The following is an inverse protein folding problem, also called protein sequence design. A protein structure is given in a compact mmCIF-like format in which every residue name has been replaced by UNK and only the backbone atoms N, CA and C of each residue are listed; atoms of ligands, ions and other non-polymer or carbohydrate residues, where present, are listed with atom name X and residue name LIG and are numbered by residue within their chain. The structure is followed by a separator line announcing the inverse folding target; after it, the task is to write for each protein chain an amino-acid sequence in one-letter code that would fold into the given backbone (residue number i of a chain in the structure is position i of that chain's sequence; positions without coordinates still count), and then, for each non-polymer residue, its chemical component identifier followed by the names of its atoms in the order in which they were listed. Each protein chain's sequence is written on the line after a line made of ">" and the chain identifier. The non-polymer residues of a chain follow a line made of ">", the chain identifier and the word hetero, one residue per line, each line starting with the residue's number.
data_IF_064102655157
#
_entry.id   IF_064102655157
#
_cell.length_a   1.000
_cell.length_b   1.000
_cell.length_c   1.000
_cell.angle_alpha   90.00
_cell.angle_beta   90.00
_cell.angle_gamma   90.00
#
_symmetry.space_group_name_H-M   'P 1'
#
loop_
_entity.id
_entity.type
_entity.pdbx_description
1 polymer ?
#
# COMPACT_ATOMS: atom_id res chain seq x y z
N UNK A 1 -20.05 27.79 -17.72
CA UNK A 1 -19.84 28.29 -16.31
C UNK A 1 -18.69 27.38 -15.39
N UNK A 2 -17.21 27.21 -16.03
CA UNK A 2 -17.05 25.89 -15.45
C UNK A 2 -16.67 26.75 -13.68
N UNK A 3 -17.10 25.83 -12.98
CA UNK A 3 -16.66 26.05 -11.31
C UNK A 3 -15.31 26.46 -11.01
N UNK A 4 -15.28 27.82 -10.43
CA UNK A 4 -13.05 27.90 -9.87
C UNK A 4 -13.12 26.52 -9.25
N UNK A 5 -11.22 25.89 -9.30
CA UNK A 5 -11.36 25.06 -8.88
C UNK A 5 -11.37 24.62 -7.62
N UNK A 6 -11.90 23.81 -7.06
CA UNK A 6 -12.35 23.77 -5.76
C UNK A 6 -10.96 22.99 -4.88
N UNK A 7 -11.02 24.25 -3.63
CA UNK A 7 -9.22 24.53 -3.33
C UNK A 7 -9.62 23.32 -2.02
N UNK A 8 -8.99 22.29 -2.55
CA UNK A 8 -9.08 21.02 -1.47
C UNK A 8 -8.32 20.97 -0.13
N UNK A 9 -8.77 21.07 1.12
CA UNK A 9 -8.03 20.99 2.19
C UNK A 9 -7.69 19.79 2.27
N UNK A 10 -6.98 19.00 3.46
CA UNK A 10 -6.57 17.53 3.62
C UNK A 10 -7.93 16.72 4.21
N UNK A 11 -8.70 17.99 4.92
CA UNK A 11 -9.78 17.23 5.78
C UNK A 11 -11.11 16.87 5.14
N UNK A 12 -11.12 17.72 4.47
CA UNK A 12 -11.98 17.75 3.00
C UNK A 12 -12.21 16.92 2.05
N UNK A 13 -10.55 16.86 1.43
CA UNK A 13 -10.37 15.65 0.79
C UNK A 13 -10.43 14.02 1.20
N UNK A 14 -10.34 14.19 2.67
CA UNK A 14 -10.68 12.60 3.38
C UNK A 14 -11.97 12.60 3.53
N UNK A 15 -12.69 13.83 4.10
CA UNK A 15 -13.79 13.19 4.39
C UNK A 15 -14.63 13.12 2.33
N UNK A 16 -14.45 13.43 1.56
CA UNK A 16 -14.63 13.48 0.29
C UNK A 16 -14.51 11.72 -0.17
N UNK A 17 -12.88 11.57 0.50
CA UNK A 17 -12.52 10.66 -0.23
C UNK A 17 -13.19 9.00 0.53
N UNK A 18 -13.37 9.12 2.03
CA UNK A 18 -14.33 8.30 2.93
C UNK A 18 -16.02 7.96 2.17
N UNK A 19 -16.18 9.63 2.21
CA UNK A 19 -17.90 9.19 1.69
C UNK A 19 -17.86 8.39 0.25
N UNK A 20 -16.94 8.72 -0.40
CA UNK A 20 -17.15 8.31 -1.97
C UNK A 20 -16.83 6.47 -2.26
N UNK A 21 -15.64 6.27 -1.65
CA UNK A 21 -15.47 4.83 -1.22
C UNK A 21 -16.52 3.82 -0.68
N UNK A 22 -16.83 4.42 0.77
CA UNK A 22 -18.47 3.83 1.34
C UNK A 22 -19.48 3.48 0.09
N UNK A 23 -19.33 4.56 -0.76
CA UNK A 23 -20.67 4.27 -1.94
C UNK A 23 -20.38 3.27 -3.03
N UNK A 24 -18.94 2.61 -3.35
CA UNK A 24 -18.77 1.52 -4.01
C UNK A 24 -17.84 0.26 -3.32
N UNK A 25 -17.63 0.47 -2.13
CA UNK A 25 -17.14 -0.40 -1.29
C UNK A 25 -17.90 -0.73 -0.61
N UNK A 26 -18.93 -2.09 -0.46
CA UNK A 26 -19.89 -2.77 0.42
C UNK A 26 -19.86 -2.95 1.69
N UNK A 27 -18.40 -4.04 1.58
CA UNK A 27 -17.28 -4.51 2.76
C UNK A 27 -16.10 -4.23 2.81
N UNK A 28 -15.86 -2.94 3.46
CA UNK A 28 -14.60 -2.48 3.92
C UNK A 28 -14.32 -3.68 5.34
N UNK A 29 -13.64 -4.89 4.84
CA UNK A 29 -13.19 -5.78 5.90
C UNK A 29 -11.65 -6.63 5.29
N UNK A 30 -11.13 -7.32 6.45
CA UNK A 30 -9.67 -7.91 6.11
C UNK A 30 -10.26 -9.38 4.48
N UNK A 31 -9.85 -9.06 4.23
CA UNK A 31 -10.42 -10.99 2.78
C UNK A 31 -9.19 -11.84 3.50
N UNK A 32 -8.89 -12.06 4.41
CA UNK A 32 -8.41 -13.25 5.52
C UNK A 32 -9.52 -13.90 6.51
N UNK A 33 -9.88 -15.29 6.00
CA UNK A 33 -10.52 -15.79 6.40
C UNK A 33 -10.03 -16.48 7.60
N UNK A 34 -10.85 -16.04 8.66
CA UNK A 34 -10.59 -16.93 10.27
C UNK A 34 -11.88 -16.64 11.13
N UNK A 35 -12.25 -17.74 11.94
CA UNK A 35 -13.14 -17.66 12.59
C UNK A 35 -12.04 -17.61 14.45
N UNK A 36 -11.46 -16.92 14.24
CA UNK A 36 -11.05 -16.64 15.85
C UNK A 36 -9.86 -15.88 15.63
N UNK A 37 -9.59 -15.14 17.01
CA UNK A 37 -8.39 -14.34 17.39
C UNK A 37 -7.24 -14.98 16.71
N UNK A 38 -6.63 -16.32 17.40
CA UNK A 38 -6.05 -17.28 16.73
C UNK A 38 -5.41 -17.63 15.55
N UNK A 39 -6.79 -17.22 14.64
CA UNK A 39 -6.63 -18.00 13.45
C UNK A 39 -6.53 -16.80 12.66
N UNK A 40 -7.21 -15.21 12.55
CA UNK A 40 -6.42 -14.40 12.34
C UNK A 40 -5.16 -13.82 12.89
N UNK A 41 -4.57 -13.92 13.85
CA UNK A 41 -2.76 -13.93 13.85
C UNK A 41 -1.98 -14.68 13.30
N UNK A 42 -2.35 -15.70 13.34
CA UNK A 42 -1.48 -16.60 12.30
C UNK A 42 -2.03 -15.95 10.39
N UNK A 43 -3.14 -15.85 10.37
CA UNK A 43 -3.38 -15.47 8.72
C UNK A 43 -2.50 -13.81 8.73
N UNK A 44 -2.30 -13.02 9.52
CA UNK A 44 -1.76 -11.91 9.38
C UNK A 44 -0.32 -12.22 9.05
N UNK A 45 0.29 -13.23 10.46
CA UNK A 45 1.11 -13.35 10.47
C UNK A 45 2.09 -13.86 8.69
N UNK A 46 0.85 -15.15 8.11
CA UNK A 46 1.05 -15.46 6.65
C UNK A 46 0.79 -15.02 5.84
N UNK A 47 0.16 -13.59 5.61
CA UNK A 47 0.46 -12.28 4.76
C UNK A 47 1.20 -11.55 4.52
N UNK A 48 1.95 -11.50 5.52
CA UNK A 48 3.25 -10.64 5.27
C UNK A 48 3.80 -11.38 4.55
N UNK A 49 4.04 -10.35 3.12
CA UNK A 49 4.73 -10.27 1.52
C UNK A 49 4.14 -11.46 1.14
N UNK A 50 2.70 -12.07 1.18
CA UNK A 50 1.78 -13.05 0.51
C UNK A 50 0.47 -12.22 0.29
N UNK A 51 -0.21 -13.13 -0.81
CA UNK A 51 -1.56 -12.62 -1.03
C UNK A 51 -2.40 -13.57 -0.44
N UNK A 52 -3.50 -12.17 0.11
CA UNK A 52 -4.74 -12.99 0.73
C UNK A 52 -4.86 -14.20 0.15
N UNK A 53 -5.28 -14.26 -1.11
CA UNK A 53 -5.58 -15.18 -1.85
C UNK A 53 -5.16 -16.42 -1.33
N UNK A 54 -3.61 -16.69 -1.83
CA UNK A 54 -2.76 -17.77 -1.07
C UNK A 54 -2.31 -18.10 0.43
N UNK A 55 -3.13 -17.20 1.50
CA UNK A 55 -3.01 -17.30 2.32
C UNK A 55 -4.12 -17.84 3.17
N UNK A 56 -5.40 -17.79 2.87
CA UNK A 56 -6.76 -18.28 2.36
C UNK A 56 -7.11 -19.93 1.78
N UNK A 57 -6.39 -20.35 0.79
CA UNK A 57 -5.76 -21.51 0.31
C UNK A 57 -5.09 -22.41 0.87
N UNK A 58 -4.00 -22.01 1.94
CA UNK A 58 -3.35 -22.83 2.74
C UNK A 58 -4.05 -23.08 4.23
N UNK A 59 -4.62 -22.02 5.43
CA UNK A 59 -5.08 -22.05 6.34
C UNK A 59 -6.48 -23.10 6.20
N UNK A 60 -6.72 -23.59 5.54
CA UNK A 60 -7.63 -24.23 5.79
C UNK A 60 -7.19 -25.47 6.60
N UNK A 61 -6.16 -26.16 5.67
CA UNK A 61 -5.78 -27.78 6.15
C UNK A 61 -4.24 -26.86 7.48
N UNK A 62 -3.99 -25.88 7.42
CA UNK A 62 -3.32 -25.65 8.56
C UNK A 62 -3.69 -25.72 9.43
N UNK A 63 -5.26 -25.18 9.89
CA UNK A 63 -6.21 -24.56 10.71
C UNK A 63 -6.90 -26.21 11.16
N UNK A 64 -7.02 -27.21 10.53
CA UNK A 64 -7.06 -28.63 10.66
C UNK A 64 -6.40 -29.05 11.53
N UNK A 65 -4.75 -28.95 10.92
CA UNK A 65 -3.98 -30.02 11.68
C UNK A 65 -3.16 -28.96 13.39
N UNK A 66 -3.39 -27.77 13.20
CA UNK A 66 -3.13 -26.62 14.18
C UNK A 66 -4.41 -26.53 14.85
N UNK A 67 -5.58 -26.67 15.18
CA UNK A 67 -6.50 -26.00 15.51
C UNK A 67 -6.86 -24.93 16.60
N UNK A 68 -5.60 -25.17 17.47
CA UNK A 68 -5.33 -23.97 18.72
C UNK A 68 -4.10 -23.33 19.25
N UNK A 69 -4.11 -22.69 20.36
CA UNK A 69 -2.40 -22.07 20.39
C UNK A 69 -2.09 -23.00 20.93
N UNK A 70 -2.58 -24.11 21.80
CA UNK A 70 -2.14 -25.05 22.68
C UNK A 70 -1.08 -26.28 21.71
N UNK A 71 -2.48 -26.84 20.73
CA UNK A 71 -1.53 -27.54 19.50
C UNK A 71 -0.82 -26.70 18.55
N UNK A 72 -0.47 -25.22 18.34
CA UNK A 72 0.46 -24.66 17.92
C UNK A 72 1.73 -24.60 18.57
N UNK A 73 1.84 -24.24 19.89
CA UNK A 73 2.81 -24.30 21.04
C UNK A 73 3.65 -25.89 20.95
N UNK A 74 2.77 -26.83 21.07
CA UNK A 74 3.78 -28.21 20.46
C UNK A 74 4.05 -28.44 19.18
N UNK A 75 3.94 -27.78 18.29
CA UNK A 75 4.41 -28.01 16.78
C UNK A 75 5.84 -27.66 16.63
N UNK A 76 6.40 -28.78 16.09
CA UNK A 76 7.73 -27.72 15.28
C UNK A 76 7.60 -27.10 14.20
N UNK A 77 8.74 -26.59 14.05
CA UNK A 77 9.07 -25.91 12.58
C UNK A 77 8.82 -27.00 11.42
N UNK A 78 9.22 -27.92 11.81
CA UNK A 78 9.85 -29.31 10.80
C UNK A 78 8.06 -29.64 10.28
N UNK A 79 6.92 -29.49 11.01
CA UNK A 79 5.74 -29.95 11.43
C UNK A 79 4.85 -28.94 10.84
N UNK A 80 5.09 -27.88 10.72
CA UNK A 80 4.53 -26.75 10.36
C UNK A 80 4.69 -26.43 8.94
N UNK A 81 5.93 -26.21 8.46
CA UNK A 81 6.51 -26.12 6.84
C UNK A 81 5.88 -26.71 5.88
N UNK A 82 5.38 -27.74 5.70
CA UNK A 82 4.73 -28.57 4.84
C UNK A 82 3.25 -27.51 4.52
N UNK A 83 2.88 -27.15 5.43
CA UNK A 83 1.11 -26.42 5.36
C UNK A 83 1.24 -25.30 5.28
N UNK A 84 2.76 -24.43 5.13
CA UNK A 84 2.80 -22.83 4.82
C UNK A 84 3.58 -22.96 3.66
N UNK A 85 4.67 -24.19 3.23
CA UNK A 85 5.72 -23.95 1.77
C UNK A 85 5.30 -23.53 0.55
N UNK A 86 4.07 -23.07 0.64
CA UNK A 86 3.85 -22.25 -0.51
C UNK A 86 3.21 -20.71 -0.47
N UNK A 87 3.36 -20.66 0.89
CA UNK A 87 3.51 -18.59 1.30
C UNK A 87 4.99 -18.34 0.93
N UNK A 88 5.22 -17.07 0.76
CA UNK A 88 6.48 -16.37 0.57
C UNK A 88 7.20 -16.25 2.44
N UNK A 89 8.53 -16.75 2.06
CA UNK A 89 9.23 -17.21 2.83
C UNK A 89 8.91 -18.03 4.03
N UNK A 90 8.64 -19.49 3.79
CA UNK A 90 8.05 -20.40 4.53
C UNK A 90 8.52 -21.03 5.65
N UNK A 91 10.10 -21.08 5.67
CA UNK A 91 11.21 -21.28 6.73
C UNK A 91 10.88 -20.19 7.63
N UNK A 92 11.04 -19.13 7.72
CA UNK A 92 10.59 -17.82 8.51
C UNK A 92 9.67 -18.01 9.49
N UNK A 93 8.23 -18.14 8.60
CA UNK A 93 6.64 -17.76 9.46
C UNK A 93 6.66 -19.36 10.07
N UNK A 94 7.03 -20.66 9.07
CA UNK A 94 7.21 -21.68 10.04
C UNK A 94 7.63 -21.45 11.48
N UNK A 95 9.07 -21.23 11.63
CA UNK A 95 9.71 -20.32 13.03
C UNK A 95 9.39 -19.82 13.61
N UNK A 96 8.51 -18.70 13.30
CA UNK A 96 7.94 -17.95 13.67
C UNK A 96 6.15 -18.06 14.74
N UNK A 97 5.76 -19.40 13.69
CA UNK A 97 4.11 -19.79 14.39
C UNK A 97 4.52 -20.57 15.17
N UNK A 98 5.79 -21.66 15.37
CA UNK A 98 6.25 -22.50 16.21
C UNK A 98 6.29 -21.77 17.66
N UNK A 99 7.48 -20.65 17.42
CA UNK A 99 7.81 -19.71 18.10
C UNK A 99 7.00 -19.01 19.48
N UNK A 100 5.83 -18.27 18.27
CA UNK A 100 4.66 -17.21 18.83
C UNK A 100 3.94 -18.49 19.68
N UNK A 101 3.50 -19.83 19.29
CA UNK A 101 2.64 -20.82 19.85
C UNK A 101 3.32 -20.91 21.04
N UNK A 102 4.44 -21.24 21.75
CA UNK A 102 5.22 -21.49 22.64
C UNK A 102 5.31 -20.10 23.27
N UNK A 103 5.27 -18.66 23.21
CA UNK A 103 5.23 -17.86 23.83
C UNK A 103 4.33 -17.67 24.58
N UNK A 104 3.17 -17.49 23.49
CA UNK A 104 1.82 -17.36 24.03
C UNK A 104 1.06 -18.27 25.35
N UNK A 105 1.75 -19.46 25.36
CA UNK A 105 1.81 -20.77 26.56
C UNK A 105 2.40 -20.20 27.80
N UNK A 106 3.88 -19.84 27.18
CA UNK A 106 4.53 -19.73 28.53
C UNK A 106 4.49 -18.34 29.17
N UNK A 107 4.82 -17.14 28.31
CA UNK A 107 4.67 -15.62 28.77
C UNK A 107 3.41 -15.22 29.03
N UNK A 108 2.46 -15.52 28.73
CA UNK A 108 0.76 -14.95 28.17
C UNK A 108 -0.12 -15.89 28.86
N UNK A 109 -0.07 -16.98 29.33
CA UNK A 109 -0.70 -17.89 29.78
C UNK A 109 -2.07 -18.73 29.44
N UNK A 110 -1.93 -18.36 27.86
CA UNK A 110 -2.54 -18.84 26.81
C UNK A 110 -3.54 -18.70 26.06
N UNK A 111 -3.24 -17.13 26.45
CA UNK A 111 -4.14 -16.16 26.14
C UNK A 111 -3.69 -15.11 25.12
N UNK A 112 -4.26 -14.60 23.55
CA UNK A 112 -3.15 -13.62 22.40
C UNK A 112 -3.66 -12.41 23.82
N UNK A 113 -2.38 -10.82 23.82
CA UNK A 113 -2.20 -10.03 23.93
C UNK A 113 -3.54 -9.14 23.32
N UNK A 114 -4.26 -8.43 23.81
CA UNK A 114 -5.33 -7.43 23.36
C UNK A 114 -4.60 -6.00 22.76
N UNK A 115 -3.27 -5.73 23.33
CA UNK A 115 -2.58 -4.62 22.87
C UNK A 115 -1.76 -4.73 22.33
N UNK A 116 -1.74 -3.55 21.41
CA UNK A 116 -0.39 -3.38 20.43
C UNK A 116 0.66 -3.72 21.15
N UNK A 117 1.30 -3.31 22.13
CA UNK A 117 2.34 -3.56 23.07
C UNK A 117 2.64 -4.67 23.01
N UNK A 118 2.13 -5.33 23.72
CA UNK A 118 2.59 -7.14 24.23
C UNK A 118 1.69 -8.27 22.65
N UNK A 119 1.44 -7.58 21.93
CA UNK A 119 1.67 -7.97 20.48
C UNK A 119 2.37 -8.08 19.64
N UNK A 120 3.64 -6.89 20.14
CA UNK A 120 4.70 -6.91 19.15
C UNK A 120 5.81 -7.32 20.01
N UNK A 121 5.41 -7.76 20.84
CA UNK A 121 6.33 -9.00 21.94
C UNK A 121 6.60 -10.47 21.20
N UNK A 122 4.87 -10.55 20.89
CA UNK A 122 5.02 -11.96 19.87
C UNK A 122 5.98 -11.77 18.92
N UNK A 123 7.08 -13.10 18.44
CA UNK A 123 7.93 -13.34 17.56
C UNK A 123 6.98 -13.74 15.92
N UNK A 124 7.99 -12.77 15.28
CA UNK A 124 7.13 -12.34 13.61
C UNK A 124 5.90 -11.58 13.72
N UNK A 125 5.64 -11.00 14.62
CA UNK A 125 4.40 -9.83 15.04
C UNK A 125 5.70 -8.37 14.86
N UNK A 126 5.58 -7.62 13.86
CA UNK A 126 5.97 -6.08 13.64
C UNK A 126 4.90 -5.62 14.04
N UNK A 127 4.82 -4.45 14.14
CA UNK A 127 3.81 -3.17 14.43
C UNK A 127 3.02 -2.92 13.69
N UNK A 128 2.84 -3.75 12.21
CA UNK A 128 1.74 -3.52 11.69
C UNK A 128 0.87 -4.33 11.94
N UNK A 129 1.56 -6.21 11.79
CA UNK A 129 1.09 -6.71 12.35
C UNK A 129 -0.03 -6.61 13.57
N UNK A 130 1.04 -6.33 14.61
CA UNK A 130 -0.09 -6.23 16.30
C UNK A 130 -1.03 -5.43 16.20
N UNK A 131 -0.59 -3.90 15.28
CA UNK A 131 -1.67 -2.70 14.78
C UNK A 131 -3.52 -3.72 14.05
N UNK A 132 -2.81 -4.63 13.32
CA UNK A 132 -4.22 -5.00 12.41
C UNK A 132 -4.57 -6.19 13.34
N UNK A 133 -3.57 -6.90 13.97
CA UNK A 133 -4.56 -7.80 14.95
C UNK A 133 -5.62 -6.79 15.94
N UNK A 134 -4.92 -6.00 16.39
CA UNK A 134 -5.60 -5.33 17.71
C UNK A 134 -6.96 -4.18 17.14
N UNK A 135 -6.70 -4.38 16.20
CA UNK A 135 -7.70 -3.38 15.40
C UNK A 135 -9.13 -3.99 15.11
N UNK A 136 -8.67 -5.61 14.57
CA UNK A 136 -9.65 -6.34 14.08
C UNK A 136 -9.89 -7.32 14.97
N UNK A 137 -9.32 -7.85 16.08
CA UNK A 137 -10.40 -9.22 17.44
C UNK A 137 -10.44 -7.99 17.99
N UNK A 138 -9.77 -6.72 18.62
CA UNK A 138 -9.97 -6.66 20.14
C UNK A 138 -10.57 -4.86 19.75
N UNK A 139 -10.87 -4.46 18.54
CA UNK A 139 -11.19 -2.64 18.25
C UNK A 139 -11.08 -1.86 18.90
N UNK A 140 -9.42 -2.00 18.99
CA UNK A 140 -8.18 -1.28 19.60
C UNK A 140 -8.23 0.27 18.36
N UNK A 141 -8.30 1.35 18.92
CA UNK A 141 -8.08 2.06 17.82
C UNK A 141 -6.73 2.39 17.08
N UNK A 142 -6.30 1.58 15.80
CA UNK A 142 -5.43 1.25 15.26
C UNK A 142 -5.72 1.96 13.65
N UNK A 143 -4.52 2.85 13.22
CA UNK A 143 -4.69 3.04 11.62
C UNK A 143 -3.11 2.24 10.64
N UNK A 144 -3.32 1.17 10.63
CA UNK A 144 -2.41 0.49 10.14
C UNK A 144 -2.02 0.61 8.87
N UNK A 145 -0.65 1.28 8.54
CA UNK A 145 -0.53 1.87 6.92
C UNK A 145 0.69 0.49 6.74
N UNK A 146 -0.20 0.44 5.15
CA UNK A 146 0.73 -1.07 4.70
C UNK A 146 1.18 -0.41 3.42
N UNK A 147 1.36 -1.25 2.16
CA UNK A 147 2.32 0.07 0.64
C UNK A 147 0.99 0.06 0.35
N UNK A 148 -0.55 -0.19 0.32
CA UNK A 148 -1.47 0.15 -0.16
C UNK A 148 -1.85 1.40 0.32
N UNK A 149 -1.95 1.29 1.64
CA UNK A 149 -2.49 2.74 2.68
C UNK A 149 -1.50 3.34 1.93
N UNK A 150 -0.32 3.54 2.64
CA UNK A 150 0.68 4.42 2.06
C UNK A 150 0.75 5.17 0.56
N UNK A 151 1.03 4.34 -0.20
CA UNK A 151 0.54 4.67 -1.40
C UNK A 151 -0.76 5.89 -2.12
N UNK A 152 -1.47 5.25 -1.33
CA UNK A 152 -3.00 5.45 -2.04
C UNK A 152 -3.02 6.95 -0.67
N UNK A 153 -2.64 7.16 0.08
CA UNK A 153 -2.90 8.18 0.90
C UNK A 153 -1.97 9.16 0.35
N UNK A 154 -1.08 9.12 -0.17
CA UNK A 154 0.00 10.28 -0.69
C UNK A 154 -0.31 10.61 -1.95
N UNK A 155 -0.89 10.19 -3.16
CA UNK A 155 -1.07 10.09 -3.91
C UNK A 155 -2.86 10.34 -4.20
N UNK A 156 -3.61 10.40 -3.36
CA UNK A 156 -5.18 11.41 -3.11
C UNK A 156 -4.37 12.92 -2.24
N UNK A 157 -3.19 12.62 -1.83
CA UNK A 157 -3.00 14.01 -1.05
C UNK A 157 -4.11 13.37 0.32
N UNK A 158 -4.17 12.94 0.70
CA UNK A 158 -4.39 13.24 2.62
C UNK A 158 -2.97 13.10 3.59
N UNK A 159 -2.18 13.07 2.66
CA UNK A 159 -0.79 13.42 3.45
C UNK A 159 -0.11 14.79 3.06
N UNK A 160 0.66 15.25 3.89
CA UNK A 160 1.92 16.34 3.23
C UNK A 160 3.10 15.36 2.64
N UNK A 161 3.72 16.12 1.79
CA UNK A 161 5.13 15.24 0.76
C UNK A 161 6.05 14.95 1.69
N UNK A 162 5.96 15.37 2.99
CA UNK A 162 6.95 15.06 4.13
C UNK A 162 7.19 13.45 4.24
N UNK A 163 5.39 13.13 4.54
CA UNK A 163 5.38 11.74 5.07
C UNK A 163 5.76 10.69 4.18
N UNK A 164 7.16 10.40 3.96
CA UNK A 164 7.95 9.88 3.75
C UNK A 164 7.88 8.15 4.58
N UNK A 165 7.13 8.23 5.07
CA UNK A 165 7.49 6.91 6.16
C UNK A 165 6.20 6.23 6.42
N UNK A 166 5.95 5.22 6.80
CA UNK A 166 4.21 4.53 7.47
C UNK A 166 4.05 5.41 8.58
N UNK A 167 4.98 5.63 9.54
CA UNK A 167 4.58 6.04 10.70
C UNK A 167 4.52 7.71 10.47
N UNK A 168 4.81 8.42 9.63
CA UNK A 168 4.48 9.28 9.55
C UNK A 168 2.95 10.15 8.86
N UNK A 169 3.13 8.87 7.91
CA UNK A 169 1.47 8.56 6.99
C UNK A 169 0.61 8.21 8.40
N UNK A 170 0.56 7.27 9.10
CA UNK A 170 -0.45 7.34 9.89
C UNK A 170 -0.84 8.54 11.11
N UNK A 171 0.61 8.84 11.76
CA UNK A 171 0.41 10.04 12.36
C UNK A 171 -0.85 11.36 11.70
N UNK A 172 -0.64 11.35 10.18
CA UNK A 172 -1.14 12.34 9.39
C UNK A 172 -2.43 12.31 9.64
N UNK A 173 -2.83 10.96 9.25
CA UNK A 173 -4.37 10.24 8.97
C UNK A 173 -5.29 10.24 10.07
N UNK A 174 -4.58 10.21 11.13
CA UNK A 174 -5.26 10.29 12.69
C UNK A 174 -5.68 11.71 13.06
N UNK A 175 -5.29 12.76 12.77
CA UNK A 175 -4.98 14.32 12.76
C UNK A 175 -6.58 14.59 11.69
N UNK A 176 -6.73 13.76 10.46
CA UNK A 176 -7.54 14.52 9.32
C UNK A 176 -8.82 13.68 8.99
N UNK A 177 -8.98 12.16 9.76
CA UNK A 177 -10.09 11.50 9.92
C UNK A 177 -10.29 10.93 11.68
N UNK A 178 -11.43 11.51 11.96
CA UNK A 178 -12.39 10.80 13.06
C UNK A 178 -11.93 9.75 13.56
N UNK A 179 -11.85 9.68 14.71
CA UNK A 179 -11.15 8.01 15.50
C UNK A 179 -12.13 6.93 15.56
N UNK A 180 -13.02 7.00 15.22
CA UNK A 180 -13.94 6.09 14.99
C UNK A 180 -14.04 5.71 13.36
N UNK A 181 -13.62 6.14 12.44
CA UNK A 181 -13.32 6.23 11.42
C UNK A 181 -12.47 5.28 11.13
N UNK A 182 -11.32 5.44 11.80
CA UNK A 182 -9.86 4.62 11.63
C UNK A 182 -9.80 3.30 10.79
N UNK A 183 -10.34 2.15 11.34
CA UNK A 183 -10.60 0.93 11.15
C UNK A 183 -11.04 0.91 9.45
N UNK A 184 -12.59 1.56 9.55
CA UNK A 184 -13.04 1.60 8.10
C UNK A 184 -12.18 2.16 7.17
N UNK A 185 -11.81 3.05 7.50
CA UNK A 185 -11.02 3.95 6.33
C UNK A 185 -9.39 3.40 6.29
N UNK A 186 -8.89 2.44 6.81
CA UNK A 186 -7.86 1.41 6.62
C UNK A 186 -8.54 0.55 5.51
N UNK A 187 -9.90 -0.16 5.56
CA UNK A 187 -10.12 -1.26 4.87
C UNK A 187 -10.32 -0.66 3.56
N UNK A 188 -10.88 0.93 3.59
CA UNK A 188 -11.54 1.60 2.08
C UNK A 188 -10.04 1.85 1.49
N UNK A 189 -9.29 2.10 2.23
CA UNK A 189 -7.93 2.70 1.21
C UNK A 189 -7.01 1.33 0.93
N UNK A 190 -6.97 0.62 1.27
CA UNK A 190 -6.31 -0.58 1.08
C UNK A 190 -7.06 -1.44 -0.22
N UNK A 191 -8.27 -1.64 0.08
CA UNK A 191 -9.45 -1.98 -1.13
C UNK A 191 -9.01 -1.04 -2.15
N UNK A 192 -8.94 0.26 -2.10
CA UNK A 192 -9.01 0.81 -3.08
C UNK A 192 -7.72 0.85 -3.87
N UNK A 193 -6.41 1.11 -3.15
CA UNK A 193 -5.31 0.70 -3.21
C UNK A 193 -5.02 -0.58 -4.01
N UNK A 194 -5.69 -1.43 -3.73
CA UNK A 194 -5.19 -2.67 -4.33
C UNK A 194 -6.38 -2.78 -5.55
N UNK A 195 -7.36 -2.93 -5.82
CA UNK A 195 -8.16 -3.16 -7.02
C UNK A 195 -8.30 -2.05 -8.00
N UNK A 196 -8.22 -0.55 -7.12
CA UNK A 196 -8.01 0.83 -8.29
C UNK A 196 -6.93 1.53 -8.30
N UNK A 197 -6.19 1.84 -7.05
CA UNK A 197 -5.07 2.60 -7.36
C UNK A 197 -3.59 1.61 -7.46
N UNK A 198 -3.64 0.50 -8.14
CA UNK A 198 -2.48 0.08 -8.34
C UNK A 198 -1.43 0.57 -8.37
N UNK A 199 -0.15 0.07 -7.78
CA UNK A 199 0.95 0.04 -8.55
C UNK A 199 1.57 0.89 -9.64
N UNK A 200 1.36 0.09 -10.87
CA UNK A 200 2.07 0.54 -11.86
C UNK A 200 0.93 1.58 -13.29
N UNK A 201 0.00 0.79 -13.11
CA UNK A 201 -1.35 1.09 -13.96
C UNK A 201 -2.64 1.44 -13.06
N UNK A 202 -2.77 2.73 -12.39
CA UNK A 202 -4.01 2.65 -11.43
C UNK A 202 -5.38 3.17 -12.37
N UNK A 203 -6.48 2.53 -12.39
CA UNK A 203 -7.46 3.17 -13.29
C UNK A 203 -7.97 4.07 -13.15
N UNK A 204 -7.19 5.35 -12.69
CA UNK A 204 -7.79 6.69 -12.45
C UNK A 204 -8.82 6.78 -13.32
N UNK A 205 -9.49 6.40 -15.24
CA UNK A 205 -10.72 6.71 -15.14
C UNK A 205 -11.88 6.18 -14.97
N UNK A 206 -11.78 5.27 -14.41
CA UNK A 206 -12.85 4.49 -13.22
C UNK A 206 -12.76 4.92 -11.95
N UNK A 207 -12.01 6.05 -11.37
CA UNK A 207 -11.89 5.96 -9.79
C UNK A 207 -12.39 7.27 -9.60
N UNK A 208 -13.20 6.88 -8.46
CA UNK A 208 -14.45 8.44 -8.06
C UNK A 208 -13.81 9.35 -7.54
N UNK A 209 -12.57 9.30 -7.07
CA UNK A 209 -12.00 10.10 -6.18
C UNK A 209 -10.61 11.22 -7.12
N UNK A 210 -10.86 10.81 -8.84
CA UNK A 210 -10.75 11.86 -9.36
C UNK A 210 -10.53 13.80 -9.54
N UNK A 211 -11.93 13.88 -9.14
CA UNK A 211 -11.77 15.59 -8.74
C UNK A 211 -11.32 15.98 -7.56
N UNK A 212 -10.61 15.07 -6.46
CA UNK A 212 -9.86 15.33 -5.37
C UNK A 212 -8.36 14.60 -5.30
N UNK A 213 -8.04 14.15 -6.29
CA UNK A 213 -6.75 13.58 -6.41
C UNK A 213 -5.24 14.58 -7.08
N UNK A 214 -4.83 14.26 -6.05
CA UNK A 214 -3.36 15.20 -6.57
C UNK A 214 -2.75 14.37 -7.53
N UNK A 215 -2.76 13.08 -7.31
CA UNK A 215 -1.78 12.37 -8.56
C UNK A 215 -2.27 12.48 -9.99
N UNK A 216 -3.74 12.25 -9.79
CA UNK A 216 -4.50 12.44 -11.26
C UNK A 216 -4.15 13.64 -11.63
N UNK A 217 -4.38 14.98 -11.17
CA UNK A 217 -4.57 16.55 -11.19
C UNK A 217 -3.13 16.38 -11.88
N UNK A 218 -2.09 15.87 -11.60
CA UNK A 218 -0.59 16.03 -12.22
C UNK A 218 -0.18 15.28 -13.35
N UNK A 219 -1.15 13.95 -13.48
CA UNK A 219 -0.78 13.51 -14.73
C UNK A 219 -2.21 13.96 -15.95
N UNK A 220 -2.97 14.35 -15.11
CA UNK A 220 -3.23 15.56 -16.60
C UNK A 220 -2.48 17.03 -16.88
N UNK A 221 -1.51 16.88 -16.42
CA UNK A 221 -0.97 18.33 -16.37
C UNK A 221 0.78 17.81 -17.46
N UNK A 222 0.73 16.44 -17.90
CA UNK A 222 1.77 15.75 -18.29
C UNK A 222 1.84 16.81 -19.29
N UNK A 223 2.52 16.87 -20.79
CA UNK A 223 2.50 16.69 -22.02
C UNK A 223 1.77 15.80 -22.93
N UNK A 224 1.27 16.38 -23.73
CA UNK A 224 0.59 14.89 -24.63
C UNK A 224 1.63 14.68 -25.40
N UNK A 225 1.17 13.02 -26.27
CA UNK A 225 2.23 12.63 -26.74
C UNK A 225 2.28 13.48 -28.08
N UNK A 226 3.89 13.49 -28.52
CA UNK A 226 3.88 14.13 -29.85
C UNK A 226 3.80 12.91 -31.15
N UNK A 227 3.36 13.03 -32.54
CA UNK A 227 3.12 11.85 -33.42
C UNK A 227 4.35 12.68 -34.19
N UNK A 228 4.82 12.03 -34.88
CA UNK A 228 5.49 11.86 -36.37
C UNK A 228 6.85 12.50 -36.12
N UNK A 229 7.59 11.65 -34.76
CA UNK A 229 9.21 11.75 -34.20
C UNK A 229 9.91 10.98 -35.26
N UNK A 230 11.15 11.57 -35.40
CA UNK A 230 11.71 10.51 -36.30
C UNK A 230 12.82 9.54 -35.53
N UNK A 231 12.34 8.05 -35.27
CA UNK A 231 13.32 7.64 -34.31
C UNK A 231 14.48 6.69 -34.75
N UNK A 232 14.82 7.40 -36.31
CA UNK A 232 16.73 6.91 -36.94
C UNK A 232 16.84 8.06 -36.47
N UNK A 233 16.40 9.58 -35.81
CA UNK A 233 17.19 10.35 -35.63
C UNK A 233 18.15 10.65 -34.03
N UNK A 234 17.28 9.98 -33.37
CA UNK A 234 17.93 9.54 -31.95
C UNK A 234 16.94 9.29 -31.20
N UNK A 235 17.15 8.26 -29.70
CA UNK A 235 16.40 7.61 -28.96
C UNK A 235 15.12 8.60 -28.08
N UNK A 236 15.78 9.95 -28.12
CA UNK A 236 14.71 10.98 -27.44
C UNK A 236 15.14 12.46 -28.14
N UNK A 237 13.56 13.15 -28.24
CA UNK A 237 13.27 14.24 -28.77
C UNK A 237 13.16 15.23 -27.45
N UNK A 238 13.84 16.55 -27.86
CA UNK A 238 13.66 17.81 -27.04
C UNK A 238 12.85 18.66 -27.75
N UNK A 239 11.38 18.89 -27.09
CA UNK A 239 10.09 19.89 -27.96
C UNK A 239 11.03 21.23 -27.32
N UNK A 240 11.41 21.73 -26.56
CA UNK A 240 12.15 22.96 -26.29
C UNK A 240 13.18 23.53 -27.05
N UNK A 241 14.14 22.85 -27.53
CA UNK A 241 15.23 22.96 -28.53
C UNK A 241 14.77 22.59 -29.70
N UNK A 242 13.87 21.78 -30.00
CA UNK A 242 13.75 21.00 -31.21
C UNK A 242 14.59 19.93 -31.65
N UNK A 243 15.67 18.91 -31.27
CA UNK A 243 16.75 18.40 -31.18
C UNK A 243 16.42 16.97 -30.45
N UNK A 244 17.30 16.00 -31.19
CA UNK A 244 17.35 14.92 -31.36
C UNK A 244 18.58 14.14 -30.73
N UNK A 245 18.68 13.31 -29.96
CA UNK A 245 19.81 12.74 -28.84
C UNK A 245 19.06 11.58 -28.12
N UNK A 246 20.86 10.69 -28.28
CA UNK A 246 20.54 9.54 -27.57
C UNK A 246 21.18 9.62 -25.74
N UNK A 247 22.07 10.16 -25.55
CA UNK A 247 22.06 10.27 -24.27
C UNK A 247 21.45 11.34 -23.36
N UNK A 248 20.65 11.27 -22.66
CA UNK A 248 19.78 12.34 -22.21
C UNK A 248 20.97 12.63 -20.59
N UNK A 249 20.44 13.81 -20.34
CA UNK A 249 21.06 14.58 -18.95
C UNK A 249 19.74 14.07 -18.12
N UNK A 250 20.03 13.77 -16.65
CA UNK A 250 19.29 13.62 -15.52
C UNK A 250 19.27 15.71 -14.55
N UNK A 251 17.65 15.66 -14.39
CA UNK A 251 17.63 17.12 -13.76
C UNK A 251 17.00 16.38 -12.52
N UNK A 252 17.26 16.73 -10.97
CA UNK A 252 16.14 16.64 -10.12
C UNK A 252 14.97 17.92 -10.04
N UNK A 253 13.91 17.25 -9.97
CA UNK A 253 13.16 18.74 -10.11
C UNK A 253 12.34 18.92 -8.79
N UNK A 254 11.87 20.13 -8.40
CA UNK A 254 11.28 20.48 -7.01
C UNK A 254 10.67 19.22 -6.40
N UNK A 255 10.41 18.38 -6.84
CA UNK A 255 9.83 17.15 -5.28
C UNK A 255 11.03 16.47 -5.18
N UNK A 256 12.21 16.44 -6.08
CA UNK A 256 13.61 15.52 -5.47
C UNK A 256 13.30 14.44 -6.18
N UNK A 257 12.78 14.65 -7.37
CA UNK A 257 12.79 13.22 -8.46
C UNK A 257 13.61 13.88 -9.78
N UNK A 258 14.61 13.04 -9.63
CA UNK A 258 15.56 12.24 -11.00
C UNK A 258 14.52 12.56 -12.40
N UNK A 259 14.53 13.41 -13.38
CA UNK A 259 13.76 13.73 -14.60
C UNK A 259 14.46 12.96 -15.93
N UNK A 260 14.32 12.57 -16.73
CA UNK A 260 15.16 12.61 -18.24
C UNK A 260 14.78 14.97 -18.44
N UNK A 261 16.34 15.21 -18.81
CA UNK A 261 16.51 16.33 -19.22
C UNK A 261 17.12 16.35 -20.64
N UNK A 262 17.08 17.54 -21.47
CA UNK A 262 17.76 17.71 -22.42
C UNK A 262 19.42 17.95 -21.88
N UNK A 263 19.94 17.50 -22.95
CA UNK A 263 21.59 17.40 -22.55
C UNK A 263 21.98 19.08 -22.87
N UNK A 264 21.59 19.39 -23.94
CA UNK A 264 22.00 21.00 -24.63
C UNK A 264 21.22 22.25 -24.03
N UNK A 265 19.91 21.83 -23.30
CA UNK A 265 19.20 23.38 -23.12
C UNK A 265 18.51 22.83 -21.74
N UNK A 266 18.96 21.55 -20.53
CA UNK A 266 18.40 21.07 -19.31
C UNK A 266 17.04 21.75 -19.33
N UNK A 267 16.14 21.55 -20.46
CA UNK A 267 14.44 21.22 -20.45
C UNK A 267 14.22 19.77 -19.88
N UNK A 268 12.97 19.64 -19.25
CA UNK A 268 12.25 18.17 -19.12
C UNK A 268 11.39 18.22 -19.92
N UNK A 269 11.16 18.94 -21.09
CA UNK A 269 9.98 18.84 -22.19
C UNK A 269 10.67 17.71 -23.15
N UNK A 270 11.22 16.40 -22.94
CA UNK A 270 12.21 15.16 -23.64
C UNK A 270 10.62 14.24 -23.39
N UNK A 271 10.84 13.58 -25.14
CA UNK A 271 10.20 12.31 -24.94
C UNK A 271 10.63 11.52 -26.04
N UNK A 272 10.53 10.34 -25.84
CA UNK A 272 10.75 9.05 -26.11
C UNK A 272 10.00 9.03 -27.90
N UNK A 273 11.30 9.05 -28.87
CA UNK A 273 11.03 8.73 -30.14
C UNK A 273 9.98 7.38 -30.82
N UNK A 274 9.97 6.57 -30.49
CA UNK A 274 9.35 5.40 -30.61
C UNK A 274 8.21 5.43 -30.19
N UNK A 275 7.83 5.74 -29.26
CA UNK A 275 6.22 6.07 -28.21
C UNK A 275 5.71 7.10 -28.72
N UNK A 276 6.04 8.54 -29.04
CA UNK A 276 5.59 9.69 -28.79
C UNK A 276 5.77 10.34 -27.36
N UNK A 277 6.00 9.75 -25.81
CA UNK A 277 5.09 9.54 -24.97
C UNK A 277 6.07 10.59 -24.30
N UNK A 278 5.80 11.73 -23.52
CA UNK A 278 6.99 12.31 -22.71
C UNK A 278 7.64 11.53 -21.57
N UNK A 279 8.94 11.29 -21.33
CA UNK A 279 9.72 10.92 -20.39
C UNK A 279 9.65 11.68 -18.65
N UNK A 280 8.69 12.67 -18.92
CA UNK A 280 8.31 12.64 -17.81
C UNK A 280 7.47 12.46 -16.59
N UNK A 281 8.08 11.86 -15.79
CA UNK A 281 7.57 11.17 -14.10
C UNK A 281 6.87 11.85 -13.73
N UNK A 282 5.59 11.84 -12.86
CA UNK A 282 4.73 12.22 -11.59
C UNK A 282 5.50 11.68 -10.41
N UNK A 283 5.52 12.63 -9.42
CA UNK A 283 6.08 11.80 -8.26
C UNK A 283 5.29 10.72 -7.51
N UNK A 284 5.44 9.53 -7.93
CA UNK A 284 5.03 8.28 -7.20
C UNK A 284 5.65 7.71 -5.94
N UNK A 285 4.44 6.86 -5.18
CA UNK A 285 4.72 6.51 -3.83
C UNK A 285 4.70 5.04 -4.00
N UNK A 286 5.35 4.79 -4.88
CA UNK A 286 5.47 2.63 -5.14
C UNK A 286 6.19 2.81 -3.91
N UNK A 287 6.71 1.39 -3.28
CA UNK A 287 6.72 1.15 -2.06
C UNK A 287 7.10 -0.49 -2.28
#
# INVERSE_FOLDING_TARGET
>A
MSDPPQRWSRTRRAEFTLDRLRAVIDEPATELRYDSEYELLVAVILSAQCTDARVNEVTPAFFEAFPNLEALADASQEEIFPYVQSVTYPNNKASYLAETGRQVMEEFGGALPETVAGLRELTGVGRKTAQVVASVAYEVDAFPVDTHVFRTANRIGLTKRSADTPRKVERQLKRIIPKEDWGEAHHLLILHGRYTCTARNPNCEACPLTPACRYYARKQRLPDPISGLDAAAGDFFCNTCTRYFDTPAVHTDRYGQEQTACPSCGSMQVFDTDSGETTKEVLDFRV
#
